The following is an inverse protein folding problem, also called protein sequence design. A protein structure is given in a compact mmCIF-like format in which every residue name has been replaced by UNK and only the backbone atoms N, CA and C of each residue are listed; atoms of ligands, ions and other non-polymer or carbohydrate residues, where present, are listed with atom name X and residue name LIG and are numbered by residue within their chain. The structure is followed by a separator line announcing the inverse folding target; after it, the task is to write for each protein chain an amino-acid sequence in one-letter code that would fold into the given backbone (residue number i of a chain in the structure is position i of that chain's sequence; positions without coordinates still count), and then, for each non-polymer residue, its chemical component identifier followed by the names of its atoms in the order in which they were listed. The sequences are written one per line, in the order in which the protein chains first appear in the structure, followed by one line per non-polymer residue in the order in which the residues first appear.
data_IF_673755797346
#
_entry.id   IF_673755797346
#
_cell.length_a   1.000
_cell.length_b   1.000
_cell.length_c   1.000
_cell.angle_alpha   90.00
_cell.angle_beta   90.00
_cell.angle_gamma   90.00
#
_symmetry.space_group_name_H-M   'P 1'
#
loop_
_entity.id
_entity.type
_entity.pdbx_description
1 polymer ?
#
# COMPACT_ATOMS: atom_id res chain seq x y z
N UNK A 1 9.62 -6.94 7.02
CA UNK A 1 8.03 -7.41 6.87
C UNK A 1 8.23 -8.38 6.88
N UNK A 2 6.42 -8.95 6.97
CA UNK A 2 5.78 -9.86 6.29
C UNK A 2 4.35 -10.23 5.74
N UNK A 3 4.63 -10.34 4.73
CA UNK A 3 3.54 -10.55 3.27
C UNK A 3 2.53 -11.16 3.88
N UNK A 4 1.35 -10.99 2.90
CA UNK A 4 0.24 -12.13 2.82
C UNK A 4 -0.14 -13.85 2.93
N UNK A 5 0.78 -13.97 2.60
CA UNK A 5 1.56 -15.58 2.29
C UNK A 5 2.22 -15.55 3.95
N UNK A 6 2.91 -14.54 4.96
CA UNK A 6 3.42 -15.20 5.67
C UNK A 6 5.05 -15.29 5.35
N UNK A 7 5.21 -14.84 3.91
CA UNK A 7 6.67 -14.69 3.76
C UNK A 7 7.16 -13.60 4.35
N UNK A 8 8.95 -13.68 4.56
CA UNK A 8 9.65 -12.25 4.69
C UNK A 8 9.79 -11.44 3.36
N UNK A 9 8.98 -10.26 3.57
CA UNK A 9 9.52 -9.24 2.24
C UNK A 9 9.87 -7.86 2.39
N UNK A 10 10.98 -7.76 2.09
CA UNK A 10 11.71 -6.32 2.49
C UNK A 10 12.18 -5.61 0.75
N UNK A 11 13.25 -4.45 0.84
CA UNK A 11 13.37 -3.64 -0.16
C UNK A 11 14.60 -4.54 -0.83
N UNK A 12 15.02 -5.47 -0.96
CA UNK A 12 16.02 -6.71 -1.54
C UNK A 12 15.05 -7.36 -2.91
N UNK A 13 13.45 -7.65 -2.44
CA UNK A 13 12.31 -8.01 -3.17
C UNK A 13 12.04 -7.07 -4.35
N UNK A 14 12.30 -5.87 -3.98
CA UNK A 14 12.01 -4.54 -4.73
C UNK A 14 13.22 -3.98 -5.58
N UNK A 15 14.07 -3.98 -5.18
CA UNK A 15 15.50 -4.12 -6.04
C UNK A 15 15.46 -4.05 -7.56
N UNK A 16 15.15 -2.96 -8.22
CA UNK A 16 15.52 -2.39 -9.42
C UNK A 16 14.35 -2.24 -10.06
N UNK A 17 12.98 -2.47 -9.29
CA UNK A 17 11.74 -2.39 -9.61
C UNK A 17 11.04 -0.83 -9.54
N UNK A 18 10.11 -0.51 -9.96
CA UNK A 18 9.53 0.17 -9.71
C UNK A 18 8.10 0.22 -8.89
N UNK A 19 7.94 0.87 -8.06
CA UNK A 19 6.51 0.26 -7.29
C UNK A 19 5.94 1.55 -6.46
N UNK A 20 4.43 1.29 -6.42
CA UNK A 20 3.54 2.12 -6.06
C UNK A 20 3.51 1.64 -4.52
N UNK A 21 3.47 2.59 -3.97
CA UNK A 21 3.12 2.17 -2.08
C UNK A 21 1.72 2.63 -1.81
N UNK A 22 1.39 2.38 -0.81
CA UNK A 22 0.09 2.92 0.30
C UNK A 22 0.12 2.47 1.26
N UNK A 23 -0.44 3.30 2.00
CA UNK A 23 -0.78 2.57 4.04
C UNK A 23 -2.52 2.56 3.58
N UNK A 24 -2.76 1.11 4.96
CA UNK A 24 -4.30 1.10 4.68
C UNK A 24 -4.25 0.21 6.41
N UNK A 25 -5.21 0.52 6.96
CA UNK A 25 -5.83 -0.97 7.29
C UNK A 25 -7.20 -1.44 7.24
N UNK A 26 -7.32 -2.51 7.63
CA UNK A 26 -8.17 -3.50 6.88
C UNK A 26 -10.03 -2.95 7.57
N UNK A 27 -9.85 -3.14 8.81
CA UNK A 27 -10.97 -2.40 9.58
C UNK A 27 -11.27 -0.91 9.47
N UNK A 28 -10.48 -0.29 7.85
CA UNK A 28 -10.78 1.32 7.73
C UNK A 28 -12.51 1.40 7.35
N UNK A 29 -13.64 2.05 8.15
CA UNK A 29 -14.90 1.97 7.66
C UNK A 29 -15.09 3.36 5.97
N UNK A 30 -13.76 3.96 6.57
CA UNK A 30 -13.84 4.97 5.59
C UNK A 30 -13.27 4.93 4.16
N UNK A 31 -11.97 5.24 3.97
CA UNK A 31 -11.35 5.69 2.65
C UNK A 31 -10.42 4.77 2.11
N UNK A 32 -9.97 3.52 2.89
CA UNK A 32 -9.01 2.70 2.43
C UNK A 32 -10.05 1.43 1.60
N UNK A 33 -11.21 1.04 1.66
CA UNK A 33 -11.82 0.69 0.96
C UNK A 33 -11.69 0.48 -0.86
N UNK A 34 -11.72 2.70 -0.67
CA UNK A 34 -11.68 3.01 -1.91
C UNK A 34 -10.53 3.21 -2.55
N UNK A 35 -9.21 3.45 -1.63
CA UNK A 35 -7.59 3.35 -2.23
C UNK A 35 -7.34 2.05 -2.94
N UNK A 36 -7.79 0.58 -2.19
CA UNK A 36 -7.23 -0.70 -2.10
C UNK A 36 -8.43 -0.96 -3.60
N UNK A 37 -9.49 -0.11 -4.17
CA UNK A 37 -10.15 -0.03 -5.14
C UNK A 37 -9.59 0.14 -6.40
N UNK A 38 -9.31 1.43 -6.25
CA UNK A 38 -8.49 2.03 -7.22
C UNK A 38 -6.92 1.47 -7.99
N UNK A 39 -6.70 1.16 -6.53
CA UNK A 39 -4.79 0.31 -6.75
C UNK A 39 -5.49 -1.22 -7.61
N UNK A 40 -6.63 -1.91 -7.03
CA UNK A 40 -7.45 -2.63 -8.11
C UNK A 40 -7.72 -2.45 -9.22
N UNK A 41 -8.04 -1.18 -9.58
CA UNK A 41 -7.82 -0.84 -11.15
C UNK A 41 -6.56 -0.79 -12.11
N UNK A 42 -5.55 0.04 -11.37
CA UNK A 42 -3.97 0.35 -11.70
C UNK A 42 -3.65 -1.22 -12.10
N UNK A 43 -4.07 -2.30 -11.27
CA UNK A 43 -3.33 -3.69 -11.61
C UNK A 43 -4.05 -4.09 -12.54
N UNK A 44 -5.17 -4.34 -12.76
CA UNK A 44 -6.06 -4.31 -14.19
C UNK A 44 -5.18 -3.73 -15.19
N UNK A 45 -5.16 -2.47 -15.38
CA UNK A 45 -4.19 -1.66 -16.53
C UNK A 45 -2.94 -1.77 -16.85
N UNK A 46 -2.08 -2.50 -15.41
CA UNK A 46 -1.01 -2.82 -15.68
C UNK A 46 -0.81 -4.07 -16.87
N UNK A 47 -1.71 -5.07 -16.90
CA UNK A 47 -1.59 -6.18 -17.70
C UNK A 47 -1.39 -5.95 -18.68
N UNK A 48 -2.07 -4.84 -19.39
CA UNK A 48 -1.42 -4.52 -21.08
C UNK A 48 0.04 -3.89 -20.98
N UNK A 49 0.28 -3.34 -19.76
CA UNK A 49 1.25 -2.62 -19.71
C UNK A 49 2.65 -3.02 -20.33
N UNK A 50 4.13 -2.97 -20.91
CA UNK A 50 4.64 -3.55 -21.68
C UNK A 50 5.81 -3.38 -20.30
N UNK A 51 5.84 -2.32 -19.44
CA UNK A 51 6.84 -2.57 -18.10
C UNK A 51 6.00 -2.98 -16.84
N UNK A 52 4.83 -4.19 -16.95
CA UNK A 52 4.21 -5.17 -15.61
C UNK A 52 5.05 -5.56 -14.98
N UNK A 53 5.73 -6.26 -15.63
CA UNK A 53 7.24 -7.18 -14.78
C UNK A 53 7.89 -6.41 -13.97
N UNK A 54 8.36 -5.09 -14.59
CA UNK A 54 8.93 -4.13 -13.59
C UNK A 54 8.55 -3.12 -12.82
N UNK A 55 7.09 -3.60 -12.45
CA UNK A 55 5.93 -2.57 -11.85
C UNK A 55 5.68 -3.68 -10.73
N UNK A 56 5.69 -2.80 -9.50
CA UNK A 56 4.65 -3.54 -8.21
C UNK A 56 4.11 -2.66 -7.15
N UNK A 57 3.09 -3.58 -7.36
CA UNK A 57 2.41 -3.28 -5.89
C UNK A 57 2.39 -2.91 -4.11
N UNK A 58 2.72 -2.26 -3.66
CA UNK A 58 2.70 -2.67 -2.18
C UNK A 58 2.03 -1.97 -1.61
N UNK A 59 1.13 -2.38 -0.17
CA UNK A 59 0.30 -2.18 0.50
C UNK A 59 1.28 -2.20 2.06
N UNK A 60 1.02 -1.30 3.16
CA UNK A 60 1.12 -1.66 4.21
C UNK A 60 0.26 -1.43 5.38
N UNK A 61 0.07 -2.31 6.20
CA UNK A 61 -0.82 -1.79 7.34
C UNK A 61 -0.30 -0.94 8.30
N UNK A 62 -1.01 0.05 8.60
CA UNK A 62 -0.53 0.72 10.23
C UNK A 62 -1.35 0.30 11.46
N UNK A 63 -2.30 -0.44 11.17
CA UNK A 63 -2.50 -1.56 12.72
C UNK A 63 -2.65 -3.44 12.46
N UNK A 64 -1.12 -3.38 12.53
CA UNK A 64 -0.53 -5.06 12.41
C UNK A 64 -0.98 -5.86 13.76
N UNK A 65 -1.50 -5.11 14.75
CA UNK A 65 -2.13 -5.84 16.04
C UNK A 65 -3.51 -6.81 15.55
N UNK A 66 -4.23 -6.32 14.67
CA UNK A 66 -5.21 -6.67 13.75
C UNK A 66 -4.89 -7.27 12.38
N UNK A 67 -4.44 -6.66 11.79
CA UNK A 67 -4.03 -7.06 10.15
C UNK A 67 -2.84 -8.40 10.17
N UNK A 68 -2.79 -9.20 10.69
CA UNK A 68 -2.08 -10.58 10.60
C UNK A 68 -2.58 -10.91 8.79
N UNK A 69 -1.16 -12.13 8.83
CA UNK A 69 -1.21 -12.40 7.10
C UNK A 69 -2.30 -12.79 6.79
N UNK A 70 -3.04 -13.75 7.52
CA UNK A 70 -4.66 -14.18 7.34
C UNK A 70 -5.39 -13.03 6.94
N UNK A 71 -5.20 -12.16 7.89
CA UNK A 71 -6.88 -11.19 7.19
C UNK A 71 -6.12 -10.49 6.49
N UNK A 72 -5.06 -9.56 5.72
CA UNK A 72 -4.46 -9.21 4.68
C UNK A 72 -4.69 -9.99 3.50
N UNK A 73 -4.90 -11.77 3.55
CA UNK A 73 -5.04 -12.16 2.52
C UNK A 73 -6.19 -12.04 2.47
N UNK A 74 -7.39 -12.18 2.68
CA UNK A 74 -8.95 -12.62 2.83
C UNK A 74 -8.67 -10.71 2.36
N UNK A 75 -8.57 -9.80 2.76
CA UNK A 75 -8.56 -8.84 2.42
C UNK A 75 -7.98 -8.07 0.87
N UNK A 76 -7.04 -8.75 0.47
CA UNK A 76 -6.35 -8.83 -1.05
C UNK A 76 -7.15 -9.33 -1.88
N UNK A 77 -7.70 -10.72 -1.27
CA UNK A 77 -8.32 -11.44 -1.97
C UNK A 77 -9.93 -11.38 -2.42
N UNK A 78 -10.31 -9.92 -1.81
CA UNK A 78 -11.93 -9.55 -1.97
C UNK A 78 -11.49 -8.45 -3.03
N UNK A 79 -9.89 -7.53 -2.97
CA UNK A 79 -10.20 -6.85 -4.13
C UNK A 79 -9.43 -7.46 -5.17
N UNK A 80 -9.67 -8.98 -5.01
CA UNK A 80 -8.24 -9.64 -6.35
C UNK A 80 -7.57 -9.25 -6.89
N UNK A 81 -6.20 -8.61 -5.67
CA UNK A 81 -5.03 -8.33 -5.95
C UNK A 81 -4.46 -9.91 -6.29
N UNK A 82 -3.51 -9.74 -7.71
CA UNK A 82 -2.36 -10.74 -7.90
C UNK A 82 -0.93 -10.94 -7.01
N UNK A 83 -1.01 -11.78 -5.86
CA UNK A 83 -0.03 -11.95 -4.98
C UNK A 83 1.33 -11.97 -5.88
N UNK A 84 1.58 -11.90 -6.89
CA UNK A 84 2.87 -12.15 -7.69
C UNK A 84 3.19 -10.68 -8.07
N UNK A 85 2.32 -9.55 -8.04
CA UNK A 85 2.22 -8.41 -8.46
C UNK A 85 2.32 -7.39 -7.06
N UNK A 86 1.43 -7.63 -6.66
CA UNK A 86 0.51 -7.16 -5.48
C UNK A 86 0.99 -7.57 -4.08
N UNK A 87 1.56 -6.97 -3.23
CA UNK A 87 2.27 -7.53 -1.44
C UNK A 87 1.52 -6.65 -0.58
N UNK A 88 1.25 -7.16 0.37
CA UNK A 88 0.09 -7.03 1.50
C UNK A 88 1.18 -6.88 2.71
N UNK A 89 1.84 -6.14 3.62
CA UNK A 89 2.92 -6.64 4.65
C UNK A 89 2.45 -5.63 5.52
N UNK A 90 2.39 -6.84 6.62
CA UNK A 90 2.48 -5.85 8.23
C UNK A 90 4.14 -6.49 8.92
N UNK A 91 3.80 -5.79 9.92
CA UNK A 91 4.93 -6.54 11.14
C UNK A 91 4.83 -5.76 12.48
N UNK A 92 6.03 -5.46 12.98
CA UNK A 92 6.35 -4.71 14.10
C UNK A 92 5.85 -3.13 13.94
N UNK A 93 4.46 -2.41 15.17
CA UNK A 93 3.94 -1.36 14.70
C UNK A 93 4.81 -0.36 14.37
N UNK A 94 6.13 -0.31 15.52
CA UNK A 94 7.11 0.39 15.40
C UNK A 94 7.17 0.74 13.91
N UNK A 95 7.77 -0.11 13.42
CA UNK A 95 8.64 -0.64 12.26
C UNK A 95 7.66 -0.18 10.87
N UNK A 96 6.70 -0.10 11.37
CA UNK A 96 5.81 0.08 9.77
C UNK A 96 5.20 1.94 10.16
N UNK A 97 4.67 2.14 11.27
CA UNK A 97 4.55 3.40 11.50
C UNK A 97 6.07 4.48 11.49
N UNK A 98 7.13 3.99 11.66
CA UNK A 98 8.50 5.34 11.32
C UNK A 98 8.80 5.04 9.84
N UNK A 99 8.25 3.88 9.25
CA UNK A 99 8.33 3.77 7.85
C UNK A 99 7.30 4.10 7.24
N UNK A 100 6.19 4.79 7.38
CA UNK A 100 5.33 5.79 7.07
C UNK A 100 5.75 7.20 7.14
N UNK A 101 6.35 7.24 8.44
CA UNK A 101 6.49 9.06 8.80
C UNK A 101 7.69 9.57 8.31
N UNK A 102 8.85 8.46 8.57
CA UNK A 102 10.15 8.45 8.70
C UNK A 102 10.76 8.18 6.73
N UNK A 103 10.22 7.35 6.81
CA UNK A 103 10.68 7.08 5.31
C UNK A 103 9.88 7.23 4.34
N UNK A 104 8.27 7.10 4.43
CA UNK A 104 7.59 7.73 3.66
C UNK A 104 6.78 9.24 3.68
N UNK A 105 7.61 9.97 4.55
CA UNK A 105 6.93 11.31 4.58
C UNK A 105 5.47 10.94 4.97
N UNK A 106 4.44 9.93 5.39
CA UNK A 106 2.94 10.22 5.84
C UNK A 106 3.01 10.30 7.03
N UNK A 107 1.94 11.01 7.70
CA UNK A 107 1.80 11.15 8.90
C UNK A 107 0.99 9.77 9.26
N UNK A 108 1.11 9.19 10.68
CA UNK A 108 0.18 8.22 11.01
C UNK A 108 0.30 8.67 12.53
N UNK A 109 -1.05 8.62 13.02
CA UNK A 109 -1.23 8.72 14.42
C UNK A 109 -2.28 8.47 15.11
N UNK A 110 -2.55 7.72 16.63
CA UNK A 110 -3.85 7.06 16.87
C UNK A 110 -4.67 7.88 17.02
N UNK A 111 -5.85 8.15 16.35
CA UNK A 111 -6.82 8.91 16.82
C UNK A 111 -8.24 8.41 17.01
N UNK A 112 -8.36 7.64 18.82
CA UNK A 112 -9.18 6.87 19.56
C UNK A 112 -10.17 7.72 19.55
N UNK A 113 -10.59 9.23 19.43
CA UNK A 113 -11.80 9.61 19.10
C UNK A 113 -12.40 9.47 18.05
N UNK A 114 -12.27 8.76 17.03
CA UNK A 114 -13.04 8.52 15.80
C UNK A 114 -13.43 7.54 15.68
N UNK A 115 -14.17 6.82 15.86
CA UNK A 115 -14.87 5.10 15.71
C UNK A 115 -14.56 4.13 14.28
N UNK A 116 -14.62 5.18 13.24
CA UNK A 116 -14.61 4.82 11.64
C UNK A 116 -13.36 4.74 11.36
N UNK A 117 -12.08 5.64 11.77
CA UNK A 117 -10.91 5.88 10.97
C UNK A 117 -9.85 5.89 12.79
N UNK A 118 -9.61 5.13 13.38
CA UNK A 118 -9.34 4.99 14.87
C UNK A 118 -7.45 5.37 14.68
N UNK A 119 -7.15 5.03 13.84
CA UNK A 119 -5.81 5.59 13.21
C UNK A 119 -5.86 6.45 11.30
N UNK A 120 -5.59 7.93 12.21
CA UNK A 120 -4.75 9.07 11.31
C UNK A 120 -3.45 7.86 10.32
N UNK A 121 -4.10 7.91 9.07
CA UNK A 121 -3.46 8.10 7.76
C UNK A 121 -3.75 8.93 6.44
N UNK A 122 -2.73 8.93 5.43
CA UNK A 122 -2.84 9.65 4.26
C UNK A 122 -3.34 8.67 3.33
N UNK A 123 -4.26 8.95 2.39
CA UNK A 123 -5.19 8.05 1.30
C UNK A 123 -3.86 8.04 -0.15
N UNK A 124 -3.06 8.56 0.34
CA UNK A 124 -1.67 8.83 -0.77
C UNK A 124 -1.34 7.34 -1.73
N UNK A 125 -1.40 7.52 -2.88
CA UNK A 125 -0.16 6.44 -3.32
C UNK A 125 1.12 7.35 -3.57
N UNK A 126 2.14 6.67 -3.45
CA UNK A 126 3.61 6.83 -3.95
C UNK A 126 4.06 5.95 -4.33
N UNK A 127 5.24 7.17 -5.44
CA UNK A 127 5.72 6.35 -6.56
C UNK A 127 7.18 6.42 -6.18
N UNK A 128 7.39 5.13 -6.09
CA UNK A 128 9.12 4.97 -5.53
C UNK A 128 9.91 4.29 -7.10
N UNK A 129 10.95 4.75 -7.04
CA UNK A 129 11.84 4.38 -8.23
C UNK A 129 12.80 3.22 -8.49
N UNK A 130 13.42 2.54 -8.92
CA UNK A 130 14.45 1.71 -9.37
C UNK A 130 15.52 1.63 -7.82
N UNK A 131 16.09 2.65 -7.71
CA UNK A 131 16.83 3.19 -7.10
C UNK A 131 16.16 3.35 -5.24
N UNK A 132 14.80 3.09 -5.33
CA UNK A 132 14.18 3.17 -4.13
C UNK A 132 14.20 4.63 -3.30
N UNK A 133 14.00 5.51 -4.68
CA UNK A 133 13.87 6.83 -4.35
C UNK A 133 11.93 7.10 -4.25
N UNK A 134 12.19 8.27 -3.96
CA UNK A 134 10.17 8.85 -3.60
C UNK A 134 10.26 9.75 -4.66
N UNK A 135 9.36 9.50 -5.87
CA UNK A 135 9.35 9.94 -6.82
C UNK A 135 8.40 11.28 -6.92
N UNK A 136 6.84 10.97 -5.96
CA UNK A 136 5.73 11.91 -6.15
C UNK A 136 4.79 10.98 -5.04
N UNK A 137 4.13 11.97 -4.55
CA UNK A 137 2.63 11.80 -3.84
C UNK A 137 1.46 12.22 -4.61
N UNK A 138 0.70 11.07 -4.59
CA UNK A 138 -0.56 11.43 -5.72
C UNK A 138 -1.97 10.89 -4.84
N UNK A 139 -2.79 11.41 -4.96
CA UNK A 139 -3.97 10.90 -4.25
C UNK A 139 -4.80 10.02 -4.93
N UNK A 140 -4.64 9.01 -4.39
CA UNK A 140 -5.35 8.00 -5.01
C UNK A 140 -6.74 7.61 -5.15
N UNK A 141 -7.22 9.17 -4.90
CA UNK A 141 -9.22 8.93 -4.65
C UNK A 141 -9.90 9.94 -5.99
N UNK A 142 -8.97 11.11 -6.09
CA UNK A 142 -9.23 11.82 -7.68
C UNK A 142 -8.78 11.48 -8.53
N UNK A 143 -9.22 11.87 -9.23
CA UNK A 143 -8.61 11.81 -10.79
C UNK A 143 -7.66 12.55 -11.74
N UNK A 144 -7.64 13.63 -10.97
CA UNK A 144 -6.02 14.48 -11.64
C UNK A 144 -5.26 13.43 -10.38
N UNK A 145 -5.49 13.18 -9.42
CA UNK A 145 -3.94 12.35 -8.53
C UNK A 145 -3.48 11.05 -9.45
N UNK A 146 -4.57 10.27 -10.17
CA UNK A 146 -4.58 8.94 -10.79
C UNK A 146 -4.29 9.12 -12.10
N UNK A 147 -4.58 10.75 -12.83
CA UNK A 147 -3.90 11.12 -14.22
C UNK A 147 -2.47 10.96 -13.98
N UNK A 148 -1.92 11.81 -12.83
CA UNK A 148 -0.63 12.21 -12.70
C UNK A 148 0.18 11.48 -12.11
N UNK A 149 -0.43 10.02 -11.55
CA UNK A 149 -0.08 8.88 -11.79
C UNK A 149 0.73 7.59 -12.55
N UNK A 150 -0.08 8.24 -13.25
CA UNK A 150 0.25 7.42 -15.15
C UNK A 150 0.78 8.32 -16.23
N UNK A 151 1.13 9.43 -15.81
CA UNK A 151 1.85 10.12 -16.65
C UNK A 151 3.12 10.39 -16.97
#
# INVERSE_FOLDING_TARGET
LTDQDGGSFGSADLHGKVWIADFIFTRCAGTCPMQSAEKAKLQEELKAHPARDEIRLVTFTVDPEHDTPPVLAEYARAHRADPSHWKFLTGPRGDLWNLSANGFKMDVADDAGNEKMPILHSSRFVLVDRAGRLRGYYDGLEEQGLTDLRA
#
